data_IF_343040535816
#
_entry.id   IF_343040535816
#
_cell.length_a   1.000
_cell.length_b   1.000
_cell.length_c   1.000
_cell.angle_alpha   90.00
_cell.angle_beta   90.00
_cell.angle_gamma   90.00
#
_symmetry.space_group_name_H-M   'P 1'
#
loop_
_entity.id
_entity.type
_entity.pdbx_description
1 polymer ?
#
# COMPACT_ATOMS: atom_id res chain seq x y z
N UNK A 1 42.81 -92.75 64.91
CA UNK A 1 43.66 -94.16 66.16
C UNK A 1 45.12 -93.47 66.01
N UNK A 2 45.74 -93.13 67.18
CA UNK A 2 46.55 -92.90 67.89
C UNK A 2 47.79 -91.95 67.04
N UNK A 3 48.48 -91.12 68.02
CA UNK A 3 48.59 -90.96 69.10
C UNK A 3 50.26 -90.44 69.19
N UNK A 4 50.82 -89.05 70.07
CA UNK A 4 52.24 -88.38 70.59
C UNK A 4 52.59 -87.94 69.47
N UNK A 5 54.04 -86.90 69.91
CA UNK A 5 55.04 -86.73 71.09
C UNK A 5 55.36 -85.53 70.45
N UNK A 6 55.39 -84.39 71.13
CA UNK A 6 56.65 -83.98 72.09
C UNK A 6 57.74 -82.94 71.57
N UNK A 7 57.55 -81.67 72.23
CA UNK A 7 59.10 -81.30 72.32
C UNK A 7 59.71 -80.07 71.62
N UNK A 8 60.51 -79.14 71.94
CA UNK A 8 60.58 -77.86 72.37
C UNK A 8 61.10 -76.73 71.99
N UNK A 9 61.30 -75.92 72.44
CA UNK A 9 61.69 -74.08 72.68
C UNK A 9 62.52 -73.67 71.42
N UNK A 10 62.52 -72.27 71.36
CA UNK A 10 62.78 -71.47 71.24
C UNK A 10 62.04 -70.16 71.39
N UNK A 11 62.68 -69.08 72.06
CA UNK A 11 61.73 -67.39 71.84
C UNK A 11 62.96 -67.16 71.25
N UNK A 12 61.93 -66.24 70.46
CA UNK A 12 63.12 -64.96 69.83
C UNK A 12 61.90 -63.90 69.88
N UNK A 13 62.17 -62.72 70.54
CA UNK A 13 61.18 -61.78 70.75
C UNK A 13 61.74 -60.76 69.51
N UNK A 14 60.70 -60.52 68.69
CA UNK A 14 61.26 -59.43 67.43
C UNK A 14 60.06 -58.68 67.69
N UNK A 15 59.79 -57.13 68.13
CA UNK A 15 58.67 -56.37 67.84
C UNK A 15 58.47 -56.08 66.18
N UNK A 16 57.49 -56.90 66.04
CA UNK A 16 56.86 -56.61 64.56
C UNK A 16 56.23 -55.42 64.43
N UNK A 17 55.79 -53.92 64.23
CA UNK A 17 55.72 -52.94 63.80
C UNK A 17 54.27 -53.41 63.03
N UNK A 18 52.84 -53.80 63.39
CA UNK A 18 52.11 -54.63 62.26
C UNK A 18 51.53 -53.04 61.76
N UNK A 19 51.89 -52.58 60.07
CA UNK A 19 51.41 -51.78 59.52
C UNK A 19 49.41 -51.72 59.47
N UNK A 20 48.92 -50.88 59.84
CA UNK A 20 47.66 -50.70 59.77
C UNK A 20 47.13 -50.75 57.56
N UNK A 21 47.67 -52.16 57.24
CA UNK A 21 47.18 -52.07 56.12
C UNK A 21 46.30 -51.26 55.47
N UNK A 22 46.55 -50.01 54.81
CA UNK A 22 46.14 -48.46 53.75
C UNK A 22 44.69 -49.55 53.24
N UNK A 23 43.45 -49.85 53.35
CA UNK A 23 42.63 -50.37 52.95
C UNK A 23 42.59 -49.76 51.59
N UNK A 24 42.55 -50.41 50.45
CA UNK A 24 42.89 -50.07 48.74
C UNK A 24 40.95 -49.11 48.49
N UNK A 25 41.03 -48.29 48.56
CA UNK A 25 39.80 -47.50 48.47
C UNK A 25 39.38 -47.87 47.18
N UNK A 26 38.48 -48.67 46.50
CA UNK A 26 38.18 -48.60 45.01
C UNK A 26 36.57 -47.97 44.68
N UNK A 27 36.61 -47.52 43.83
CA UNK A 27 35.39 -46.90 43.06
C UNK A 27 34.77 -47.47 42.38
N UNK A 28 33.27 -47.46 41.73
CA UNK A 28 32.29 -47.77 40.82
C UNK A 28 32.16 -46.96 39.77
N UNK A 29 32.50 -47.75 38.22
CA UNK A 29 32.12 -46.42 37.27
C UNK A 29 30.88 -47.51 36.45
N UNK A 30 29.79 -46.60 36.76
CA UNK A 30 28.65 -47.35 36.54
C UNK A 30 27.85 -46.43 34.71
N UNK A 31 27.98 -47.30 33.62
CA UNK A 31 27.81 -46.90 32.31
C UNK A 31 26.19 -47.25 31.98
N UNK A 32 25.05 -46.98 31.71
CA UNK A 32 24.03 -46.70 31.42
C UNK A 32 23.77 -46.67 30.05
N UNK A 33 23.13 -47.50 29.30
CA UNK A 33 22.40 -47.54 28.38
C UNK A 33 20.92 -46.53 28.26
N UNK A 34 20.84 -45.39 27.65
CA UNK A 34 19.39 -44.56 27.76
C UNK A 34 18.67 -45.48 26.53
N UNK A 35 17.16 -45.08 26.92
CA UNK A 35 16.13 -45.72 25.71
C UNK A 35 16.84 -46.08 23.99
N UNK A 36 16.74 -46.87 23.33
CA UNK A 36 17.38 -46.77 21.99
C UNK A 36 19.02 -46.86 21.79
N UNK A 37 19.46 -47.87 22.79
CA UNK A 37 20.91 -47.90 22.42
C UNK A 37 21.28 -48.83 23.79
N UNK A 38 22.66 -49.36 23.40
CA UNK A 38 23.07 -50.48 24.66
C UNK A 38 24.83 -49.89 24.95
N UNK A 39 25.31 -50.26 25.73
CA UNK A 39 26.14 -50.26 25.85
C UNK A 39 27.44 -51.67 25.64
N UNK A 40 28.37 -51.68 24.87
CA UNK A 40 29.18 -52.26 25.02
C UNK A 40 30.77 -52.08 25.87
N UNK A 41 30.80 -53.05 26.36
CA UNK A 41 32.14 -52.93 27.59
C UNK A 41 31.65 -53.83 28.86
N UNK A 42 33.07 -53.48 29.84
CA UNK A 42 32.81 -53.83 31.24
C UNK A 42 31.74 -52.51 31.71
N UNK A 43 30.72 -53.10 31.93
CA UNK A 43 30.10 -52.20 32.99
C UNK A 43 29.23 -53.14 34.03
N UNK A 44 29.01 -52.78 35.25
CA UNK A 44 29.75 -51.53 35.79
C UNK A 44 31.02 -51.72 36.22
N UNK A 45 32.07 -50.77 36.55
CA UNK A 45 33.77 -51.26 36.52
C UNK A 45 34.12 -50.94 38.21
N UNK A 46 35.26 -51.62 38.54
CA UNK A 46 35.62 -51.27 39.99
C UNK A 46 36.82 -51.35 39.97
N UNK A 47 37.32 -50.14 40.03
CA UNK A 47 38.76 -49.73 40.10
C UNK A 47 39.56 -48.89 41.21
N UNK A 48 40.84 -49.29 41.54
CA UNK A 48 41.48 -48.60 42.27
C UNK A 48 41.24 -47.02 42.66
N UNK A 49 41.24 -46.34 43.36
CA UNK A 49 42.04 -44.75 43.29
C UNK A 49 43.39 -44.38 42.45
N UNK A 50 43.03 -43.57 41.71
CA UNK A 50 43.83 -43.42 40.68
C UNK A 50 44.09 -43.67 39.58
N UNK A 51 43.58 -45.12 39.34
CA UNK A 51 43.74 -45.99 38.30
C UNK A 51 42.48 -45.60 36.62
N UNK A 52 42.69 -45.88 36.08
CA UNK A 52 41.77 -45.97 34.95
C UNK A 52 40.46 -46.68 34.85
N UNK A 53 39.51 -46.39 33.87
CA UNK A 53 38.95 -47.78 33.95
C UNK A 53 39.24 -48.02 32.62
N UNK A 54 38.34 -48.88 31.88
CA UNK A 54 38.62 -49.79 30.46
C UNK A 54 37.22 -48.89 29.40
N UNK A 55 37.18 -48.90 28.03
CA UNK A 55 36.76 -48.52 26.94
C UNK A 55 35.63 -48.82 27.21
N UNK A 56 34.22 -48.24 26.94
CA UNK A 56 32.65 -48.26 27.17
C UNK A 56 32.51 -47.61 25.49
N UNK A 57 31.44 -48.10 24.69
CA UNK A 57 30.97 -47.58 23.14
C UNK A 57 29.90 -47.91 23.52
N UNK A 58 28.73 -46.24 23.84
CA UNK A 58 27.37 -46.21 23.64
C UNK A 58 27.14 -46.53 22.13
N UNK A 59 26.55 -47.67 21.58
CA UNK A 59 26.24 -48.31 20.57
C UNK A 59 24.42 -47.76 20.35
N UNK A 60 24.03 -46.78 19.54
CA UNK A 60 22.27 -46.60 19.08
C UNK A 60 21.84 -48.20 18.08
N UNK A 61 20.55 -47.91 18.38
CA UNK A 61 20.16 -48.83 18.13
C UNK A 61 19.82 -48.19 16.35
N UNK A 62 19.02 -48.82 15.64
CA UNK A 62 18.68 -48.68 14.33
C UNK A 62 17.58 -47.50 14.46
N UNK A 63 18.56 -46.21 13.14
CA UNK A 63 17.82 -45.39 13.17
C UNK A 63 17.67 -44.20 14.67
N UNK A 64 18.80 -44.30 15.24
CA UNK A 64 19.10 -43.38 16.25
C UNK A 64 20.60 -43.12 16.41
N UNK A 65 21.31 -42.04 16.99
CA UNK A 65 22.54 -41.60 17.49
C UNK A 65 22.87 -41.54 18.24
N UNK A 66 23.71 -41.62 18.91
CA UNK A 66 24.44 -40.98 20.44
C UNK A 66 24.81 -39.73 20.32
N UNK A 67 23.94 -38.71 21.38
CA UNK A 67 24.24 -37.46 21.70
C UNK A 67 25.67 -37.34 22.65
N UNK A 68 25.25 -37.69 23.82
CA UNK A 68 25.93 -37.00 25.07
C UNK A 68 25.35 -38.05 26.27
N UNK A 69 26.49 -37.92 26.81
CA UNK A 69 26.44 -38.76 28.61
C UNK A 69 25.81 -38.10 29.22
N UNK A 70 25.08 -38.22 30.32
CA UNK A 70 24.18 -37.50 31.47
C UNK A 70 25.23 -36.41 32.41
N UNK A 71 26.65 -36.28 31.83
CA UNK A 71 27.56 -35.52 32.00
C UNK A 71 27.95 -34.31 30.75
N UNK A 72 27.31 -34.62 30.54
CA UNK A 72 27.49 -33.88 28.68
C UNK A 72 28.42 -34.29 27.88
N UNK A 73 29.37 -35.44 28.49
CA UNK A 73 30.45 -35.76 27.50
C UNK A 73 29.85 -36.54 26.19
N UNK A 74 30.64 -36.12 25.06
CA UNK A 74 30.67 -36.80 23.96
C UNK A 74 30.96 -37.49 23.26
N UNK A 75 32.32 -38.14 24.75
CA UNK A 75 33.23 -39.01 23.85
C UNK A 75 32.35 -40.79 23.97
N UNK A 76 32.87 -41.32 22.74
CA UNK A 76 32.09 -42.36 21.66
C UNK A 76 33.54 -43.01 21.00
N UNK A 77 33.83 -44.19 21.46
CA UNK A 77 33.99 -45.13 23.03
C UNK A 77 34.22 -43.80 23.97
N UNK A 78 34.41 -44.11 25.07
CA UNK A 78 34.38 -43.19 26.35
C UNK A 78 35.16 -43.97 27.31
N UNK A 79 36.28 -43.49 27.99
CA UNK A 79 37.00 -44.14 28.63
C UNK A 79 36.92 -42.81 30.07
N UNK A 80 37.39 -43.18 31.46
CA UNK A 80 37.50 -42.26 32.30
C UNK A 80 38.73 -42.73 33.02
N UNK A 81 39.32 -41.92 33.36
CA UNK A 81 40.91 -41.81 33.41
C UNK A 81 41.32 -41.37 35.06
N UNK A 82 42.06 -41.45 35.97
CA UNK A 82 42.60 -40.62 37.23
C UNK A 82 41.46 -41.29 38.29
N UNK A 83 40.63 -42.03 38.51
CA UNK A 83 39.37 -42.48 38.96
C UNK A 83 39.32 -41.97 40.59
N UNK A 84 38.89 -40.64 41.05
CA UNK A 84 38.78 -40.37 42.72
C UNK A 84 37.79 -40.53 42.95
N UNK A 85 35.93 -40.94 42.41
CA UNK A 85 34.88 -41.23 42.86
C UNK A 85 34.21 -41.99 42.15
N UNK A 86 33.29 -42.37 42.73
CA UNK A 86 32.22 -43.29 41.40
C UNK A 86 31.42 -42.31 40.86
N UNK A 87 31.36 -43.07 39.10
CA UNK A 87 30.39 -42.73 38.07
C UNK A 87 29.49 -43.03 37.66
N UNK A 88 28.54 -42.54 37.48
CA UNK A 88 27.33 -43.05 37.35
C UNK A 88 26.92 -42.63 36.07
N UNK A 89 26.84 -42.72 34.59
CA UNK A 89 26.21 -41.94 33.67
C UNK A 89 25.08 -42.37 32.77
N UNK A 90 24.48 -41.90 31.97
CA UNK A 90 23.88 -43.17 30.99
C UNK A 90 24.40 -41.76 29.80
N UNK A 91 24.27 -43.19 28.88
CA UNK A 91 24.44 -42.40 27.38
C UNK A 91 22.70 -41.70 27.16
N UNK A 92 22.71 -40.85 26.39
CA UNK A 92 21.73 -40.29 25.45
C UNK A 92 21.63 -40.94 23.87
N UNK A 93 20.47 -41.06 23.38
CA UNK A 93 20.01 -41.60 22.42
C UNK A 93 18.81 -40.69 21.43
N UNK A 94 19.25 -40.03 20.50
CA UNK A 94 18.17 -38.95 19.74
C UNK A 94 17.97 -39.81 18.59
N UNK A 95 16.50 -39.61 17.95
CA UNK A 95 16.26 -40.62 16.47
C UNK A 95 16.64 -39.63 15.66
N UNK A 96 17.22 -40.89 14.59
CA UNK A 96 17.00 -40.10 13.02
C UNK A 96 15.74 -39.60 12.81
N UNK A 97 16.17 -38.20 11.78
CA UNK A 97 14.73 -38.12 11.25
C UNK A 97 14.98 -38.14 9.71
N UNK A 98 14.62 -39.36 9.07
CA UNK A 98 15.20 -40.22 7.77
C UNK A 98 14.35 -39.24 6.15
N UNK A 99 13.01 -38.26 7.02
CA UNK A 99 11.86 -37.91 6.22
C UNK A 99 11.35 -36.70 6.75
N UNK A 100 10.98 -35.42 5.69
CA UNK A 100 10.10 -34.77 6.09
C UNK A 100 8.91 -34.33 5.37
N UNK A 101 7.54 -34.22 6.01
CA UNK A 101 6.68 -33.86 5.27
C UNK A 101 6.55 -32.36 4.52
N UNK A 102 6.03 -32.04 3.51
CA UNK A 102 5.69 -30.67 2.08
C UNK A 102 4.60 -30.71 2.08
N UNK A 103 3.67 -30.00 2.76
CA UNK A 103 2.23 -30.07 2.57
C UNK A 103 1.68 -28.66 2.16
N UNK A 104 1.30 -28.69 1.14
CA UNK A 104 0.47 -27.41 0.00
C UNK A 104 -0.70 -27.33 -0.18
N UNK A 105 -1.13 -26.36 0.41
CA UNK A 105 -2.69 -25.78 0.32
C UNK A 105 -3.44 -24.95 -0.92
N UNK A 106 -4.21 -24.81 -1.16
CA UNK A 106 -4.85 -23.64 -2.01
C UNK A 106 -5.39 -23.03 -0.66
N UNK A 107 -5.40 -21.84 -0.64
CA UNK A 107 -6.50 -20.85 -0.49
C UNK A 107 -7.69 -20.51 -1.11
N UNK A 108 -8.46 -19.99 -0.55
CA UNK A 108 -9.80 -19.64 -1.43
C UNK A 108 -9.75 -18.81 -2.66
N UNK A 109 -10.25 -19.26 -3.42
CA UNK A 109 -10.33 -18.74 -5.23
C UNK A 109 -9.07 -19.42 -5.79
N UNK A 110 -8.56 -20.72 -5.69
CA UNK A 110 -7.43 -21.58 -6.09
C UNK A 110 -7.61 -22.80 -5.47
N UNK A 111 -6.52 -23.43 -6.19
CA UNK A 111 -6.33 -24.85 -6.26
C UNK A 111 -4.78 -24.75 -6.48
N UNK A 112 -4.32 -26.04 -5.71
CA UNK A 112 -2.93 -26.37 -6.35
C UNK A 112 -2.94 -28.22 -7.13
N UNK A 113 -2.13 -27.61 -8.10
CA UNK A 113 -1.39 -28.85 -8.99
C UNK A 113 -0.26 -29.26 -8.97
N UNK A 114 0.07 -30.65 -8.46
CA UNK A 114 1.35 -31.47 -8.38
C UNK A 114 0.47 -32.24 -7.56
N UNK A 115 2.00 -33.39 -6.76
CA UNK A 115 1.76 -34.01 -5.58
C UNK A 115 1.82 -32.96 -3.80
N UNK A 116 0.71 -32.80 -3.16
CA UNK A 116 0.93 -32.71 -2.26
C UNK A 116 0.11 -33.47 -1.22
N UNK A 117 -0.07 -34.24 -0.19
CA UNK A 117 1.53 -34.09 0.53
C UNK A 117 2.32 -34.68 0.05
N UNK A 118 3.78 -34.17 0.03
CA UNK A 118 5.18 -35.18 0.17
C UNK A 118 6.00 -35.57 1.18
N UNK A 119 6.61 -36.70 0.92
CA UNK A 119 7.37 -37.05 1.93
C UNK A 119 8.58 -37.01 1.58
N UNK A 120 9.37 -36.44 1.57
CA UNK A 120 10.91 -36.25 1.03
C UNK A 120 11.62 -37.08 2.22
N UNK A 121 12.79 -37.80 1.64
CA UNK A 121 14.05 -37.72 2.55
C UNK A 121 15.05 -36.58 2.84
N UNK A 122 15.16 -36.48 4.17
CA UNK A 122 15.93 -35.35 4.81
C UNK A 122 17.05 -35.33 3.95
N UNK A 123 17.18 -33.78 4.04
CA UNK A 123 18.32 -33.04 2.34
C UNK A 123 18.25 -32.94 1.16
N UNK A 124 17.12 -34.03 0.81
CA UNK A 124 16.43 -34.30 -0.57
C UNK A 124 15.53 -32.89 -1.46
N UNK A 125 15.08 -33.14 -2.72
CA UNK A 125 14.28 -32.16 -2.84
C UNK A 125 12.97 -32.65 -2.99
N UNK A 126 11.94 -31.84 -2.84
CA UNK A 126 10.70 -31.51 -3.08
C UNK A 126 10.38 -32.37 -4.95
N UNK A 127 9.15 -32.11 -5.36
CA UNK A 127 8.78 -31.64 -6.63
C UNK A 127 7.65 -30.78 -6.75
N UNK A 128 7.94 -30.12 -8.30
CA UNK A 128 7.42 -28.88 -8.11
C UNK A 128 5.68 -29.00 -8.09
N UNK A 129 5.24 -28.06 -7.26
CA UNK A 129 3.72 -27.74 -7.19
C UNK A 129 3.27 -26.30 -8.07
N UNK A 130 2.23 -26.32 -8.43
CA UNK A 130 1.84 -24.67 -8.90
C UNK A 130 0.21 -25.04 -8.26
N UNK A 131 0.16 -23.46 -7.70
CA UNK A 131 -0.95 -22.30 -7.29
C UNK A 131 -1.76 -21.87 -8.56
N UNK A 132 -2.63 -23.00 -9.30
CA UNK A 132 -3.84 -22.48 -9.74
C UNK A 132 -4.70 -21.51 -9.59
N UNK A 133 -5.03 -19.92 -10.00
CA UNK A 133 -5.84 -19.35 -9.37
C UNK A 133 -7.00 -19.54 -9.96
N UNK A 134 -8.31 -19.51 -9.60
CA UNK A 134 -9.56 -19.34 -9.99
C UNK A 134 -10.14 -18.19 -11.53
N UNK A 135 -10.79 -18.06 -12.23
CA UNK A 135 -11.59 -17.33 -13.11
C UNK A 135 -11.50 -15.88 -12.25
N UNK A 136 -10.74 -15.05 -12.53
CA UNK A 136 -10.86 -13.15 -12.06
C UNK A 136 -10.01 -13.52 -10.57
N UNK A 137 -9.55 -14.34 -10.63
CA UNK A 137 -8.49 -13.90 -9.74
C UNK A 137 -6.56 -14.75 -10.27
N UNK A 138 -5.64 -13.76 -9.45
CA UNK A 138 -4.16 -14.45 -9.37
C UNK A 138 -3.36 -14.65 -8.22
N UNK A 139 -2.65 -15.73 -8.46
CA UNK A 139 -1.64 -16.02 -7.39
C UNK A 139 -1.09 -15.03 -6.57
N UNK A 140 -0.73 -14.55 -5.27
CA UNK A 140 0.02 -13.58 -4.92
C UNK A 140 0.76 -13.88 -4.25
N UNK A 141 1.11 -15.17 -3.47
CA UNK A 141 2.29 -15.47 -2.61
C UNK A 141 1.61 -16.70 -1.66
N UNK A 142 2.81 -17.85 -1.33
CA UNK A 142 2.43 -18.65 -0.20
C UNK A 142 2.20 -18.08 1.14
N UNK A 143 1.89 -18.60 2.21
CA UNK A 143 1.82 -18.50 3.25
C UNK A 143 3.28 -17.81 4.24
N UNK A 144 4.33 -18.30 3.50
CA UNK A 144 5.87 -18.07 4.25
C UNK A 144 6.50 -16.44 3.28
N UNK A 145 5.74 -15.70 2.56
CA UNK A 145 5.41 -14.86 1.66
C UNK A 145 6.70 -15.22 0.24
N UNK A 146 7.00 -16.67 0.13
CA UNK A 146 7.51 -16.93 -1.22
C UNK A 146 6.47 -16.50 -2.58
N UNK A 147 7.01 -16.29 -3.58
CA UNK A 147 6.17 -15.49 -4.64
C UNK A 147 6.90 -16.63 -5.78
N UNK A 148 6.98 -17.92 -5.37
CA UNK A 148 7.69 -18.67 -6.62
C UNK A 148 6.70 -19.72 -6.83
N UNK A 149 6.36 -19.67 -8.29
CA UNK A 149 4.96 -20.37 -8.78
C UNK A 149 5.43 -20.70 -10.39
N UNK A 150 5.51 -22.58 -10.60
CA UNK A 150 5.71 -22.98 -9.62
C UNK A 150 6.70 -23.09 -8.70
N UNK A 151 6.18 -23.57 -7.36
CA UNK A 151 7.10 -24.20 -6.24
C UNK A 151 7.97 -25.02 -6.33
N UNK A 152 8.77 -25.29 -5.93
CA UNK A 152 9.98 -26.65 -5.31
C UNK A 152 10.35 -26.18 -4.26
N UNK A 153 10.41 -27.04 -3.13
CA UNK A 153 11.56 -26.24 -1.93
C UNK A 153 12.51 -27.74 -2.29
N UNK A 154 13.79 -27.50 -1.76
CA UNK A 154 14.87 -28.12 -1.62
C UNK A 154 15.58 -28.20 -1.12
N UNK A 155 16.34 -29.15 -0.86
CA UNK A 155 17.57 -29.31 0.53
C UNK A 155 16.62 -29.59 2.04
N UNK A 156 15.24 -30.15 1.71
CA UNK A 156 14.72 -30.42 2.87
C UNK A 156 15.01 -31.13 4.01
N UNK A 157 15.15 -29.98 5.58
CA UNK A 157 15.50 -30.10 6.80
C UNK A 157 14.12 -30.44 7.63
N UNK A 158 13.39 -30.32 7.22
CA UNK A 158 11.94 -30.18 8.07
C UNK A 158 10.94 -30.06 7.40
N UNK A 159 9.70 -30.34 7.85
CA UNK A 159 8.26 -30.48 7.77
C UNK A 159 7.76 -28.75 7.46
N UNK A 160 7.17 -29.17 6.47
CA UNK A 160 6.36 -27.82 5.69
C UNK A 160 4.60 -27.49 5.36
N UNK A 161 4.42 -26.48 5.98
CA UNK A 161 2.99 -26.39 5.81
C UNK A 161 2.55 -25.26 5.33
N UNK A 162 2.30 -24.63 4.19
CA UNK A 162 2.38 -23.54 3.13
C UNK A 162 1.04 -23.34 2.78
N UNK A 163 0.30 -22.45 2.49
CA UNK A 163 -1.07 -22.03 1.62
C UNK A 163 -0.94 -21.33 0.71
N UNK A 164 -1.05 -21.47 -0.36
CA UNK A 164 -1.43 -20.24 -1.88
C UNK A 164 -2.07 -19.07 -1.16
N UNK A 165 -1.70 -18.32 -1.61
CA UNK A 165 -3.05 -17.06 -1.70
C UNK A 165 -2.92 -16.50 -2.89
N UNK A 166 -4.18 -16.17 -2.88
CA UNK A 166 -5.09 -15.37 -3.83
C UNK A 166 -5.91 -13.71 -4.30
N UNK A 167 -5.88 -12.80 -4.86
CA UNK A 167 -6.06 -11.88 -4.85
C UNK A 167 -7.50 -11.93 -6.38
N UNK A 168 -8.27 -11.22 -6.15
CA UNK A 168 -9.15 -10.70 -7.19
C UNK A 168 -8.69 -9.92 -8.13
N UNK A 169 -9.07 -10.08 -9.03
CA UNK A 169 -8.35 -9.24 -10.43
C UNK A 169 -9.34 -8.12 -9.96
N UNK A 170 -8.78 -7.01 -10.69
CA UNK A 170 -9.52 -5.83 -10.55
C UNK A 170 -10.71 -5.58 -11.66
N UNK A 171 -12.06 -5.47 -11.79
CA UNK A 171 -12.83 -5.32 -12.89
C UNK A 171 -12.33 -4.26 -13.93
N UNK A 172 -12.07 -4.06 -15.09
CA UNK A 172 -12.04 -3.46 -16.35
C UNK A 172 -13.17 -2.77 -16.50
N UNK A 173 -13.04 -1.50 -16.42
CA UNK A 173 -14.49 -0.32 -17.22
C UNK A 173 -14.35 0.09 -18.49
N UNK A 174 -15.21 0.49 -19.36
CA UNK A 174 -14.94 1.08 -20.36
C UNK A 174 -15.39 2.58 -20.05
N UNK A 175 -14.64 3.29 -20.48
CA UNK A 175 -15.44 5.14 -20.83
C UNK A 175 -15.20 5.39 -22.08
N UNK A 176 -16.18 5.75 -22.49
CA UNK A 176 -16.76 6.01 -24.04
C UNK A 176 -16.76 7.66 -24.04
N UNK A 177 -16.13 8.04 -24.67
CA UNK A 177 -15.97 9.48 -24.86
C UNK A 177 -16.47 10.42 -26.26
N UNK A 178 -18.05 10.54 -26.90
CA UNK A 178 -18.04 10.70 -28.21
C UNK A 178 -18.49 12.49 -28.13
N UNK A 179 -18.54 12.79 -29.27
CA UNK A 179 -18.51 14.40 -29.43
C UNK A 179 -20.19 14.54 -30.23
N UNK A 180 -20.62 15.41 -30.09
CA UNK A 180 -22.13 16.27 -30.06
C UNK A 180 -22.08 16.50 -31.58
N UNK A 181 -22.46 16.71 -32.15
CA UNK A 181 -22.82 17.49 -33.50
C UNK A 181 -22.08 18.87 -33.26
N UNK A 182 -21.41 19.25 -34.41
CA UNK A 182 -20.63 20.69 -34.88
C UNK A 182 -19.26 20.23 -33.41
N UNK A 183 -18.46 19.21 -33.47
CA UNK A 183 -17.45 19.13 -32.63
C UNK A 183 -16.81 17.68 -32.99
N UNK A 184 -15.55 18.13 -32.10
CA UNK A 184 -14.83 16.09 -32.37
C UNK A 184 -13.82 16.05 -30.70
N UNK A 185 -13.99 15.13 -30.70
CA UNK A 185 -13.03 14.49 -29.21
C UNK A 185 -11.32 14.08 -29.60
N UNK A 186 -10.36 14.90 -29.39
CA UNK A 186 -9.10 14.70 -29.11
C UNK A 186 -8.83 13.77 -27.72
N UNK A 187 -8.03 13.06 -28.29
CA UNK A 187 -7.62 11.60 -26.94
C UNK A 187 -7.91 10.42 -27.72
N UNK A 188 -7.52 9.60 -26.33
CA UNK A 188 -8.02 8.11 -26.39
C UNK A 188 -9.36 7.79 -26.02
N UNK A 189 -10.41 7.17 -27.00
CA UNK A 189 -11.75 6.97 -26.83
C UNK A 189 -12.19 5.48 -27.58
N UNK A 190 -12.67 4.77 -27.10
CA UNK A 190 -13.06 4.28 -25.61
C UNK A 190 -11.86 4.13 -24.89
N UNK A 191 -11.83 4.17 -23.34
CA UNK A 191 -10.86 3.73 -23.08
C UNK A 191 -11.30 2.44 -21.86
N UNK A 192 -10.20 1.59 -21.97
CA UNK A 192 -10.48 0.52 -20.54
C UNK A 192 -9.42 0.94 -19.16
N UNK A 193 -10.08 0.79 -18.58
CA UNK A 193 -9.32 1.37 -17.35
C UNK A 193 -9.72 0.17 -15.91
N UNK A 194 -8.91 -0.09 -15.39
CA UNK A 194 -9.17 -1.12 -14.01
C UNK A 194 -9.56 -0.49 -12.98
N UNK A 195 -10.75 -0.76 -12.51
CA UNK A 195 -11.75 -0.42 -10.55
C UNK A 195 -10.21 0.31 -10.24
N UNK A 196 -10.30 1.81 -9.59
CA UNK A 196 -9.79 2.26 -8.98
C UNK A 196 -8.58 3.26 -9.67
N UNK A 197 -8.44 2.72 -10.90
CA UNK A 197 -7.46 3.91 -11.62
C UNK A 197 -7.96 5.03 -12.45
N UNK A 198 -7.29 5.73 -12.89
CA UNK A 198 -7.63 7.15 -13.52
C UNK A 198 -7.86 7.00 -15.12
N UNK A 199 -8.84 7.34 -15.95
CA UNK A 199 -8.84 7.77 -17.57
C UNK A 199 -7.35 8.80 -17.80
N UNK A 200 -7.32 8.43 -18.97
CA UNK A 200 -6.50 9.78 -19.97
C UNK A 200 -7.09 10.72 -20.41
N UNK A 201 -6.55 11.92 -20.25
CA UNK A 201 -7.48 13.27 -20.66
C UNK A 201 -8.13 13.15 -22.16
N UNK A 202 -9.41 13.95 -22.20
CA UNK A 202 -10.18 13.68 -23.84
C UNK A 202 -10.42 15.57 -23.98
N UNK A 203 -9.95 16.06 -24.70
CA UNK A 203 -10.56 16.92 -25.50
C UNK A 203 -11.74 17.35 -26.24
N UNK A 204 -13.29 17.97 -25.87
CA UNK A 204 -13.75 18.43 -26.66
C UNK A 204 -13.78 19.42 -27.56
N UNK A 205 -13.28 19.36 -28.97
CA UNK A 205 -13.29 20.26 -29.85
C UNK A 205 -14.56 20.96 -30.56
N UNK A 206 -14.61 22.33 -29.78
CA UNK A 206 -15.73 23.11 -31.28
C UNK A 206 -15.26 22.90 -32.16
N UNK A 207 -16.15 22.70 -33.78
CA UNK A 207 -15.95 23.18 -34.85
C UNK A 207 -16.27 24.79 -34.49
N UNK A 208 -15.85 25.38 -36.12
CA UNK A 208 -15.96 26.82 -36.35
C UNK A 208 -17.15 27.58 -36.17
N UNK A 209 -17.25 28.70 -35.41
CA UNK A 209 -18.77 29.54 -35.10
C UNK A 209 -19.39 28.37 -33.78
N UNK A 210 -18.98 27.65 -33.18
CA UNK A 210 -19.06 26.87 -32.14
C UNK A 210 -18.53 26.94 -31.06
N UNK A 211 -18.96 26.69 -29.65
CA UNK A 211 -18.70 26.44 -28.58
C UNK A 211 -18.58 25.15 -27.85
N UNK A 212 -18.10 24.94 -26.66
CA UNK A 212 -18.48 23.55 -25.72
C UNK A 212 -18.89 24.20 -24.81
N UNK A 213 -20.57 23.53 -24.40
CA UNK A 213 -20.81 23.97 -23.45
C UNK A 213 -20.62 23.13 -22.11
N UNK A 214 -21.00 22.15 -22.17
CA UNK A 214 -20.73 20.85 -21.24
C UNK A 214 -20.97 19.15 -21.55
N UNK A 215 -20.83 18.48 -20.84
CA UNK A 215 -20.91 16.82 -21.20
C UNK A 215 -22.43 16.63 -21.16
N UNK A 216 -22.72 15.14 -21.58
CA UNK A 216 -24.21 14.67 -21.15
C UNK A 216 -24.47 15.01 -19.54
N UNK A 217 -23.56 14.93 -18.67
CA UNK A 217 -23.66 14.47 -17.41
C UNK A 217 -23.74 15.86 -16.72
N UNK A 218 -23.35 16.88 -17.36
CA UNK A 218 -23.53 18.36 -16.97
C UNK A 218 -22.02 18.74 -17.11
N UNK A 219 -21.02 17.88 -16.76
CA UNK A 219 -19.89 18.09 -16.48
C UNK A 219 -19.87 19.39 -17.30
N UNK A 220 -18.59 20.24 -17.07
CA UNK A 220 -18.37 21.72 -18.16
C UNK A 220 -16.52 21.56 -18.18
N UNK A 221 -16.54 20.26 -17.61
CA UNK A 221 -14.34 20.31 -17.56
C UNK A 221 -14.09 20.19 -18.99
N UNK A 222 -13.33 20.75 -19.56
CA UNK A 222 -11.91 20.32 -20.97
C UNK A 222 -10.87 21.06 -20.83
N UNK A 223 -9.88 20.50 -20.87
CA UNK A 223 -10.23 18.81 -21.29
C UNK A 223 -10.94 17.88 -19.79
N UNK A 224 -11.10 17.04 -20.36
CA UNK A 224 -12.10 16.13 -19.30
C UNK A 224 -11.33 15.09 -18.89
N UNK A 225 -10.66 14.14 -17.42
CA UNK A 225 -10.42 13.28 -17.09
C UNK A 225 -11.13 12.87 -16.00
N UNK A 226 -11.44 11.89 -16.32
CA UNK A 226 -12.18 11.07 -15.07
C UNK A 226 -11.58 10.06 -14.23
N UNK A 227 -11.57 10.16 -12.76
CA UNK A 227 -10.37 9.70 -11.50
C UNK A 227 -11.37 8.63 -11.40
N UNK A 228 -10.58 7.70 -10.16
CA UNK A 228 -11.02 6.99 -9.61
C UNK A 228 -12.36 6.29 -10.49
N UNK A 229 -12.13 5.34 -11.32
CA UNK A 229 -12.65 4.80 -12.00
C UNK A 229 -13.60 3.65 -11.24
N UNK A 230 -14.85 3.48 -10.75
CA UNK A 230 -15.93 2.38 -10.38
C UNK A 230 -16.83 1.92 -11.41
N UNK A 231 -17.40 2.23 -12.38
CA UNK A 231 -18.02 2.11 -13.36
C UNK A 231 -17.88 2.44 -14.86
N UNK A 232 -18.46 1.92 -15.76
CA UNK A 232 -17.94 2.16 -16.99
C UNK A 232 -19.12 3.72 -17.54
N UNK A 233 -18.56 4.56 -18.14
CA UNK A 233 -18.96 5.97 -18.70
C UNK A 233 -19.40 5.89 -19.88
N UNK A 234 -19.91 6.60 -20.24
CA UNK A 234 -20.55 7.32 -21.71
C UNK A 234 -21.32 7.98 -21.75
N UNK A 235 -20.17 9.48 -22.24
CA UNK A 235 -20.54 10.81 -22.10
C UNK A 235 -20.38 11.52 -23.64
N UNK A 236 -21.33 12.37 -24.16
CA UNK A 236 -21.35 13.34 -25.30
C UNK A 236 -21.04 14.42 -25.00
N UNK A 237 -19.55 15.32 -25.33
CA UNK A 237 -19.27 16.85 -25.73
C UNK A 237 -20.99 16.78 -26.52
N UNK A 238 -21.15 18.10 -25.54
CA UNK A 238 -22.41 19.34 -26.11
C UNK A 238 -21.96 20.75 -26.67
N UNK A 239 -22.15 20.73 -28.08
CA UNK A 239 -21.59 22.21 -28.28
C UNK A 239 -23.11 23.31 -29.17
N UNK A 240 -22.83 24.55 -28.87
CA UNK A 240 -23.24 25.55 -29.19
C UNK A 240 -23.37 26.49 -30.37
N UNK A 241 -24.22 27.03 -31.31
CA UNK A 241 -23.43 27.64 -32.27
C UNK A 241 -23.13 29.04 -31.39
N UNK A 242 -22.14 29.93 -31.64
CA UNK A 242 -21.84 31.35 -31.24
C UNK A 242 -22.65 32.04 -32.11
N UNK A 243 -23.37 32.93 -31.38
CA UNK A 243 -24.46 34.24 -32.05
C UNK A 243 -23.22 35.38 -32.83
N UNK A 244 -23.94 35.11 -33.88
CA UNK A 244 -23.54 35.68 -35.05
C UNK A 244 -23.42 36.83 -35.10
N UNK A 245 -24.73 37.91 -34.58
CA UNK A 245 -25.10 39.11 -34.28
C UNK A 245 -25.65 39.82 -33.15
N UNK A 246 -25.03 40.40 -32.56
CA UNK A 246 -25.80 41.49 -31.07
C UNK A 246 -26.41 42.65 -31.95
N UNK A 247 -27.53 42.91 -30.38
CA UNK A 247 -28.26 43.68 -30.66
C UNK A 247 -27.71 44.94 -29.92
N UNK A 248 -27.49 46.46 -30.71
CA UNK A 248 -27.15 47.59 -29.29
C UNK A 248 -28.45 48.59 -29.18
N UNK A 249 -28.81 48.50 -28.34
CA UNK A 249 -30.12 49.73 -28.17
C UNK A 249 -29.85 50.46 -27.41
N UNK A 250 -30.01 52.06 -27.92
CA UNK A 250 -29.93 53.19 -27.21
C UNK A 250 -31.09 54.02 -27.09
N UNK A 251 -31.59 53.98 -26.20
CA UNK A 251 -33.03 54.95 -25.75
C UNK A 251 -32.73 56.01 -24.94
N UNK A 252 -33.21 57.46 -25.14
CA UNK A 252 -33.30 58.57 -24.57
C UNK A 252 -34.34 58.22 -23.32
N UNK A 253 -33.92 58.79 -21.95
CA UNK A 253 -34.50 59.21 -20.76
C UNK A 253 -35.44 60.73 -20.74
N UNK A 254 -35.84 61.30 -20.03
CA UNK A 254 -37.22 62.20 -20.26
C UNK A 254 -35.90 63.23 -20.40
N UNK A 255 -36.23 64.17 -21.52
CA UNK A 255 -35.72 65.81 -21.31
C UNK A 255 -34.34 65.27 -22.52
N UNK A 256 -34.34 64.39 -23.03
CA UNK A 256 -33.94 64.37 -24.19
C UNK A 256 -34.15 63.38 -25.62
N UNK A 257 -33.47 63.13 -26.47
CA UNK A 257 -33.42 62.56 -27.62
C UNK A 257 -32.32 61.54 -28.22
N UNK A 258 -32.39 60.53 -28.92
CA UNK A 258 -31.08 59.74 -29.22
C UNK A 258 -30.99 60.64 -30.43
N UNK A 259 -30.05 60.69 -31.40
CA UNK A 259 -29.45 61.08 -32.60
C UNK A 259 -28.62 60.09 -33.27
N UNK A 260 -29.03 59.35 -34.60
CA UNK A 260 -28.19 58.13 -34.76
C UNK A 260 -29.25 57.00 -35.05
N UNK A 261 -28.59 55.42 -35.75
CA UNK A 261 -29.77 54.20 -35.69
C UNK A 261 -29.55 53.79 -34.55
N UNK A 262 -30.65 53.62 -33.84
CA UNK A 262 -31.02 52.55 -33.05
C UNK A 262 -32.42 51.77 -32.98
N UNK A 263 -32.85 50.51 -32.52
CA UNK A 263 -30.98 49.47 -32.40
C UNK A 263 -30.81 49.41 -33.50
N UNK A 264 -29.14 49.20 -33.33
CA UNK A 264 -28.28 48.68 -34.28
C UNK A 264 -28.26 46.87 -34.05
N UNK A 265 -27.83 46.41 -35.30
CA UNK A 265 -27.59 45.24 -35.33
C UNK A 265 -26.21 45.01 -36.15
N UNK A 266 -25.29 44.39 -34.90
CA UNK A 266 -23.70 44.21 -35.02
C UNK A 266 -23.37 43.24 -35.58
N UNK A 267 -22.18 42.05 -36.74
CA UNK A 267 -22.06 40.74 -36.67
C UNK A 267 -20.99 41.13 -35.03
N UNK A 268 -20.65 39.59 -34.52
CA UNK A 268 -19.75 39.86 -33.72
C UNK A 268 -18.26 40.58 -33.55
N UNK A 269 -17.58 40.76 -32.57
CA UNK A 269 -16.72 41.47 -32.50
C UNK A 269 -16.62 43.14 -33.40
N UNK A 270 -17.68 42.96 -34.22
CA UNK A 270 -17.75 43.97 -34.74
C UNK A 270 -17.91 45.63 -34.08
N UNK A 271 -17.74 46.90 -34.77
CA UNK A 271 -18.41 48.27 -34.08
C UNK A 271 -19.61 48.63 -34.26
N UNK A 272 -20.09 48.76 -33.19
CA UNK A 272 -21.65 49.68 -33.59
C UNK A 272 -21.09 51.20 -34.15
N UNK A 273 -22.04 52.04 -34.84
CA UNK A 273 -21.96 53.18 -34.86
C UNK A 273 -22.46 54.12 -34.22
N UNK A 274 -21.63 55.40 -34.39
CA UNK A 274 -21.56 56.57 -33.15
C UNK A 274 -23.25 57.16 -33.11
N UNK A 275 -23.88 56.94 -31.81
CA UNK A 275 -25.27 57.59 -31.26
C UNK A 275 -24.43 59.09 -30.17
N UNK A 276 -25.18 59.77 -30.84
CA UNK A 276 -25.50 61.20 -29.72
C UNK A 276 -26.77 61.39 -28.88
N UNK A 277 -26.36 61.30 -27.72
CA UNK A 277 -27.61 61.70 -26.52
C UNK A 277 -27.38 63.43 -26.64
N UNK A 278 -29.09 63.70 -27.20
CA UNK A 278 -29.17 65.29 -27.15
C UNK A 278 -30.22 65.72 -26.25
N UNK A 279 -29.68 66.68 -25.69
CA UNK A 279 -30.82 67.24 -24.51
C UNK A 279 -31.45 68.35 -24.95
N UNK A 280 -32.55 68.54 -24.50
CA UNK A 280 -33.77 69.25 -24.78
C UNK A 280 -33.32 70.41 -24.02
N UNK A 281 -34.26 71.50 -24.49
CA UNK A 281 -33.67 72.85 -24.12
C UNK A 281 -33.68 73.30 -22.52
N UNK A 282 -33.06 73.44 -21.81
CA UNK A 282 -32.71 73.26 -20.22
C UNK A 282 -32.34 72.52 -19.90
N UNK A 283 -31.65 71.38 -20.35
CA UNK A 283 -31.30 70.22 -19.59
C UNK A 283 -29.79 69.78 -20.54
N UNK A 284 -28.97 69.33 -19.93
CA UNK A 284 -27.60 68.58 -20.39
C UNK A 284 -27.66 66.72 -20.31
N UNK A 285 -26.96 66.73 -21.16
CA UNK A 285 -26.90 64.80 -20.66
C UNK A 285 -25.75 64.66 -19.63
N UNK A 286 -25.97 63.64 -18.90
CA UNK A 286 -25.09 62.99 -17.62
C UNK A 286 -23.93 62.26 -17.69
N UNK A 287 -25.18 61.44 -18.22
CA UNK A 287 -24.52 59.63 -18.31
C UNK A 287 -25.27 58.71 -19.06
N UNK A 288 -24.70 58.00 -19.68
CA UNK A 288 -25.83 56.49 -19.93
C UNK A 288 -26.36 55.64 -18.76
N UNK A 289 -26.75 54.71 -18.79
CA UNK A 289 -27.37 53.96 -17.72
C UNK A 289 -26.61 52.99 -16.87
N UNK A 290 -25.51 52.19 -17.93
CA UNK A 290 -24.41 52.14 -17.22
C UNK A 290 -22.97 52.85 -17.08
N UNK A 291 -23.48 53.90 -16.44
CA UNK A 291 -22.57 55.31 -15.81
C UNK A 291 -21.36 56.12 -17.26
N UNK A 292 -21.62 55.30 -18.18
CA UNK A 292 -20.33 55.79 -19.41
C UNK A 292 -21.34 57.28 -19.40
N UNK A 293 -19.73 58.35 -19.38
CA UNK A 293 -20.01 59.60 -19.95
C UNK A 293 -20.10 60.06 -21.42
N UNK A 294 -19.09 59.15 -22.29
CA UNK A 294 -19.06 59.30 -23.30
C UNK A 294 -20.24 59.80 -24.28
N UNK A 295 -20.03 60.91 -25.30
CA UNK A 295 -21.03 61.46 -25.80
C UNK A 295 -20.47 62.08 -26.93
N UNK A 296 -20.64 61.79 -28.11
CA UNK A 296 -21.35 60.70 -29.01
C UNK A 296 -20.39 59.19 -28.57
N UNK A 297 -21.24 58.16 -28.35
CA UNK A 297 -20.76 56.91 -27.81
C UNK A 297 -21.02 55.82 -29.10
N UNK A 298 -20.25 55.21 -29.18
CA UNK A 298 -19.82 54.31 -30.01
C UNK A 298 -19.12 52.92 -29.04
N UNK A 299 -20.03 51.91 -29.19
CA UNK A 299 -19.80 50.37 -28.65
C UNK A 299 -19.04 49.85 -29.17
N UNK A 300 -17.63 49.81 -29.51
CA UNK A 300 -16.27 48.59 -30.17
C UNK A 300 -16.11 47.24 -29.78
N UNK A 301 -16.17 46.50 -30.96
CA UNK A 301 -16.18 44.75 -30.73
C UNK A 301 -17.11 43.70 -29.28
N UNK A 302 -18.35 44.31 -29.97
CA UNK A 302 -19.72 43.97 -29.54
C UNK A 302 -19.73 42.50 -29.32
N UNK A 303 -19.46 41.82 -28.36
CA UNK A 303 -19.52 40.74 -27.87
C UNK A 303 -21.41 40.17 -26.95
N UNK A 304 -22.19 40.77 -26.52
CA UNK A 304 -22.98 41.23 -26.46
C UNK A 304 -24.42 41.82 -26.43
N UNK A 305 -25.52 41.56 -26.50
CA UNK A 305 -26.47 42.89 -26.75
C UNK A 305 -26.16 43.98 -25.53
N UNK A 306 -26.81 45.36 -25.57
CA UNK A 306 -26.42 46.32 -24.96
C UNK A 306 -27.64 46.95 -25.22
N UNK A 307 -28.10 47.36 -23.73
CA UNK A 307 -29.31 48.04 -23.79
C UNK A 307 -29.10 49.22 -22.65
N UNK A 308 -28.98 50.23 -23.20
CA UNK A 308 -28.21 51.53 -22.13
C UNK A 308 -29.47 52.74 -22.39
N UNK A 309 -29.54 53.59 -21.29
CA UNK A 309 -30.62 54.90 -21.59
C UNK A 309 -29.78 55.91 -21.28
N UNK A 310 -29.82 57.08 -22.34
CA UNK A 310 -29.24 58.61 -21.96
C UNK A 310 -30.15 59.16 -20.80
N UNK A 311 -29.36 59.63 -19.65
CA UNK A 311 -29.56 60.41 -18.72
C UNK A 311 -29.75 61.64 -18.60
N UNK A 312 -30.21 62.46 -18.27
CA UNK A 312 -30.34 64.19 -18.47
C UNK A 312 -30.96 64.39 -16.91
N UNK A 313 -29.97 65.79 -16.82
CA UNK A 313 -30.57 66.73 -15.60
C UNK A 313 -30.76 67.87 -16.17
N UNK A 314 -31.48 68.39 -15.36
CA UNK A 314 -31.68 70.38 -16.03
C UNK A 314 -30.37 71.54 -15.60
N UNK A 315 -30.37 71.93 -16.17
CA UNK A 315 -29.31 73.37 -16.67
C UNK A 315 -29.49 74.30 -14.87
N UNK A 316 -28.92 74.08 -14.06
CA UNK A 316 -28.57 74.98 -12.84
C UNK A 316 -28.54 76.50 -12.98
N UNK A 317 -29.04 77.04 -13.52
CA UNK A 317 -29.12 78.55 -13.79
C UNK A 317 -28.14 79.30 -12.59
N UNK A 318 -27.22 79.79 -12.92
CA UNK A 318 -26.40 81.21 -11.62
C UNK A 318 -27.39 81.57 -11.21
N UNK A 319 -28.64 81.89 -11.13
CA UNK A 319 -29.15 82.66 -10.47
C UNK A 319 -30.29 81.93 -9.23
N UNK A 320 -30.54 80.47 -9.78
CA UNK A 320 -30.81 79.40 -8.75
C UNK A 320 -29.35 79.10 -7.53
N UNK A 321 -28.52 79.28 -8.36
CA UNK A 321 -27.08 78.91 -6.85
C UNK A 321 -27.19 79.97 -6.30
N UNK A 322 -26.94 81.14 -6.72
CA UNK A 322 -27.20 82.52 -5.87
C UNK A 322 -28.36 82.86 -5.13
N UNK A 323 -29.64 81.94 -5.13
CA UNK A 323 -30.58 81.94 -4.30
C UNK A 323 -30.61 80.83 -3.89
N UNK A 324 -30.18 79.57 -3.72
CA UNK A 324 -29.63 78.79 -2.69
C UNK A 324 -28.42 79.30 -1.76
N UNK A 325 -27.75 80.02 -1.91
CA UNK A 325 -26.53 81.04 -1.20
C UNK A 325 -26.84 81.87 -0.38
N UNK A 326 -27.99 82.79 -1.02
CA UNK A 326 -28.70 84.15 -0.14
C UNK A 326 -29.74 83.36 0.65
N UNK A 327 -30.33 82.39 0.54
CA UNK A 327 -31.36 81.62 1.58
C UNK A 327 -30.58 80.94 2.39
N UNK A 328 -29.21 80.30 1.98
CA UNK A 328 -28.66 79.89 3.67
C UNK A 328 -27.79 81.13 4.27
N UNK A 329 -27.73 82.20 3.80
CA UNK A 329 -27.26 83.34 4.53
C UNK A 329 -28.40 84.31 5.64
N UNK A 330 -29.58 84.29 4.78
CA UNK A 330 -30.57 84.50 5.75
C UNK A 330 -31.20 84.10 6.54
N UNK A 331 -30.97 82.81 7.05
CA UNK A 331 -31.14 82.07 7.84
C UNK A 331 -30.41 82.19 9.81
N UNK A 332 -29.34 83.56 9.42
CA UNK A 332 -28.69 83.73 10.52
C UNK A 332 -29.17 85.20 10.50
N UNK A 333 -30.06 85.26 10.60
CA UNK A 333 -30.44 86.66 11.56
C UNK A 333 -31.43 86.97 12.26
N UNK A 334 -31.64 86.91 13.75
CA UNK A 334 -32.32 87.19 14.78
C UNK A 334 -32.73 86.43 15.58
N UNK A 335 -32.02 86.23 17.00
CA UNK A 335 -32.48 85.73 18.28
C UNK A 335 -31.73 87.37 19.01
N UNK A 336 -32.55 87.92 20.14
CA UNK A 336 -31.80 89.00 20.93
C UNK A 336 -30.96 88.51 21.88
#
# INVERSE_FOLDING_TARGET
>A
MKYFKILLTLLSLFTVISCEGNAAVNYTLTYIAGAHGSITGNSPQTVAAGSDGTPVTAKADDGFHFTSWTDDSVQNPRTDKNIQTNLNVTANFEKDITSYTLTYTAGAHGSITGNSPQTIAAGSDGTPVTAKADDGFHFTSWSDNSTQNPRTDTNVQADLNVTANFEKDKANYILTYTAGAHGSITGNSPQTVAAGSDGTPVTAKADDGFHFTSWTDDSVQNPRTDKNIQASLNVTAKFEKDKANYTLTYTAGAHGSINGSSPQTVAAGSDGTPVTAKANNGFHFTSWSDESVQNPRTDSNVQSDLNVTANFAENVSISTLKNQYNANELVSVSVN
#
